data_IF_577081058751
#
_entry.id   IF_577081058751
#
_cell.length_a   1.000
_cell.length_b   1.000
_cell.length_c   1.000
_cell.angle_alpha   90.00
_cell.angle_beta   90.00
_cell.angle_gamma   90.00
#
_symmetry.space_group_name_H-M   'P 1'
#
loop_
_entity.id
_entity.type
_entity.pdbx_description
1 polymer ?
#
# COMPACT_ATOMS: atom_id res chain seq x y z
N UNK A 1 5.20 32.64 2.33
CA UNK A 1 4.80 31.28 3.16
C UNK A 1 4.04 30.52 1.90
N UNK A 2 4.74 29.25 1.73
CA UNK A 2 3.33 28.65 0.70
C UNK A 2 2.26 28.76 0.66
N UNK A 3 1.69 28.81 -0.22
CA UNK A 3 -0.04 28.80 -0.19
C UNK A 3 -0.04 27.18 0.10
N UNK A 4 -1.73 27.02 1.42
CA UNK A 4 -2.24 25.48 1.08
C UNK A 4 -3.03 25.32 0.27
N UNK A 5 -2.33 24.07 -0.26
CA UNK A 5 -3.52 23.48 -1.11
C UNK A 5 -5.00 23.04 -0.89
N UNK A 6 -6.26 23.76 -1.94
CA UNK A 6 -7.39 23.27 -1.10
C UNK A 6 -8.11 22.25 -2.13
N UNK A 7 -7.89 22.60 -3.39
CA UNK A 7 -8.37 21.44 -4.58
C UNK A 7 -7.47 20.64 -5.32
N UNK A 8 -7.25 19.63 -5.43
CA UNK A 8 -6.41 18.78 -6.73
C UNK A 8 -7.14 18.21 -7.88
N UNK A 9 -7.67 18.86 -9.02
CA UNK A 9 -8.04 18.20 -9.68
C UNK A 9 -6.99 17.68 -11.01
N UNK A 10 -7.07 16.29 -11.22
CA UNK A 10 -6.67 15.42 -12.07
C UNK A 10 -7.50 14.62 -12.99
N UNK A 11 -6.49 15.09 -14.58
CA UNK A 11 -7.36 14.96 -15.45
C UNK A 11 -6.46 13.90 -16.37
N UNK A 12 -7.13 13.02 -17.17
CA UNK A 12 -6.78 11.73 -17.55
C UNK A 12 -6.46 11.29 -18.88
N UNK A 13 -5.60 11.00 -19.93
CA UNK A 13 -6.06 10.99 -21.34
C UNK A 13 -4.98 9.57 -21.61
N UNK A 14 -5.86 8.61 -21.92
CA UNK A 14 -5.45 7.48 -22.34
C UNK A 14 -5.31 6.99 -23.71
N UNK A 15 -4.21 6.81 -24.16
CA UNK A 15 -3.89 6.22 -25.53
C UNK A 15 -3.72 4.79 -25.86
N UNK A 16 -4.40 4.13 -26.70
CA UNK A 16 -4.57 3.10 -27.07
C UNK A 16 -4.48 2.93 -28.53
N UNK A 17 -3.33 1.84 -28.90
CA UNK A 17 -3.41 1.55 -30.17
C UNK A 17 -4.77 1.67 -31.05
N UNK A 18 -4.45 3.12 -32.44
CA UNK A 18 -5.60 3.22 -32.98
C UNK A 18 -6.33 3.95 -32.23
N UNK A 19 -6.40 4.71 -31.25
CA UNK A 19 -7.27 5.91 -30.99
C UNK A 19 -6.95 6.86 -30.53
N UNK A 20 -7.52 7.85 -30.98
CA UNK A 20 -7.18 8.58 -30.35
C UNK A 20 -7.36 9.64 -28.79
N UNK A 21 -6.81 9.50 -28.15
CA UNK A 21 -7.26 10.16 -26.71
C UNK A 21 -7.71 11.35 -26.56
N UNK A 22 -8.32 11.88 -25.77
CA UNK A 22 -9.39 12.53 -25.31
C UNK A 22 -8.72 12.74 -23.88
N UNK A 23 -8.56 13.88 -23.13
CA UNK A 23 -8.41 14.01 -21.85
C UNK A 23 -9.62 14.83 -21.35
N UNK A 24 -10.23 13.92 -19.96
CA UNK A 24 -11.25 14.11 -19.37
C UNK A 24 -10.86 14.14 -17.60
N UNK A 25 -12.01 14.90 -17.07
CA UNK A 25 -11.76 14.87 -15.55
C UNK A 25 -11.58 13.39 -15.21
N UNK A 26 -11.18 13.14 -14.29
CA UNK A 26 -11.03 11.69 -13.74
C UNK A 26 -10.73 11.82 -12.16
N UNK A 27 -10.21 12.52 -11.64
CA UNK A 27 -10.44 12.94 -9.72
C UNK A 27 -10.24 14.43 -9.42
N UNK A 28 -11.10 14.58 -8.73
CA UNK A 28 -11.30 15.89 -7.59
C UNK A 28 -11.08 15.15 -6.07
N UNK A 29 -10.38 15.94 -5.65
CA UNK A 29 -9.87 16.18 -4.34
C UNK A 29 -9.58 17.26 -3.74
N UNK A 30 -10.58 17.33 -2.68
CA UNK A 30 -11.05 19.02 -1.53
C UNK A 30 -10.14 18.34 -0.24
N UNK A 31 -9.35 19.38 0.27
CA UNK A 31 -8.44 18.64 1.46
C UNK A 31 -9.01 20.70 2.49
N UNK A 32 -8.65 19.62 3.53
CA UNK A 32 -8.36 20.49 4.55
C UNK A 32 -7.40 21.67 4.58
N UNK A 33 -7.15 22.49 6.21
CA UNK A 33 -6.12 23.65 5.77
C UNK A 33 -4.86 22.68 6.46
N UNK A 34 -5.20 21.61 6.96
CA UNK A 34 -4.02 20.34 7.76
C UNK A 34 -3.49 19.59 6.03
N UNK A 35 -4.09 19.69 5.16
CA UNK A 35 -4.22 18.83 4.02
C UNK A 35 -4.27 17.61 4.13
N UNK A 36 -5.19 17.22 5.29
CA UNK A 36 -6.20 16.03 5.33
C UNK A 36 -6.99 16.34 3.56
N UNK A 37 -7.56 15.36 3.38
CA UNK A 37 -8.39 14.82 1.92
C UNK A 37 -9.84 14.66 2.87
N UNK A 38 -10.31 15.58 2.67
CA UNK A 38 -11.87 15.48 3.30
C UNK A 38 -12.96 15.16 2.45
N UNK A 39 -12.99 14.94 1.41
CA UNK A 39 -13.56 14.46 -0.01
C UNK A 39 -12.71 14.50 -1.17
N UNK A 40 -13.16 12.88 -2.30
CA UNK A 40 -12.59 12.78 -3.51
C UNK A 40 -13.64 12.40 -4.12
N UNK A 41 -13.66 12.72 -5.29
CA UNK A 41 -14.60 12.41 -6.46
C UNK A 41 -14.05 11.38 -7.62
N UNK A 42 -14.59 10.64 -8.11
CA UNK A 42 -14.17 9.91 -9.00
C UNK A 42 -14.85 10.00 -10.42
N UNK A 43 -14.08 10.35 -11.58
CA UNK A 43 -15.03 10.36 -12.91
C UNK A 43 -14.66 9.52 -13.78
N UNK A 44 -15.58 8.99 -14.45
CA UNK A 44 -15.93 8.10 -15.49
C UNK A 44 -16.70 8.45 -16.55
N UNK A 45 -16.25 9.11 -18.16
CA UNK A 45 -17.01 9.88 -18.99
C UNK A 45 -17.52 11.35 -18.91
N UNK A 46 -16.93 11.91 -17.92
CA UNK A 46 -17.28 13.34 -17.28
C UNK A 46 -18.69 13.07 -16.24
N UNK A 47 -18.60 11.93 -15.72
CA UNK A 47 -19.96 11.45 -15.09
C UNK A 47 -19.41 11.33 -13.41
N UNK A 48 -19.94 11.11 -11.80
CA UNK A 48 -19.28 11.07 -11.08
C UNK A 48 -19.22 9.59 -10.76
N UNK A 49 -18.24 8.57 -10.53
CA UNK A 49 -18.29 6.89 -10.32
C UNK A 49 -18.38 6.97 -8.97
N UNK A 50 -18.24 7.41 -7.93
CA UNK A 50 -17.53 7.11 -6.54
C UNK A 50 -17.26 8.69 -6.07
N UNK A 51 -17.66 8.85 -4.71
CA UNK A 51 -17.41 10.13 -3.80
C UNK A 51 -16.67 9.24 -2.41
N UNK A 52 -15.95 9.58 -2.13
CA UNK A 52 -15.40 9.46 -0.93
C UNK A 52 -15.39 10.85 0.32
N UNK A 53 -16.11 10.40 1.30
CA UNK A 53 -15.83 11.53 2.23
C UNK A 53 -15.28 11.13 3.43
N UNK A 54 -14.42 12.11 3.92
CA UNK A 54 -13.59 11.21 5.28
C UNK A 54 -13.45 12.50 6.64
N UNK A 55 -13.95 11.83 7.66
CA UNK A 55 -13.96 12.61 8.71
C UNK A 55 -12.53 12.41 9.65
N UNK A 56 -12.26 13.36 10.05
CA UNK A 56 -10.57 13.19 11.21
C UNK A 56 -11.21 13.73 12.78
N UNK A 57 -10.52 13.50 13.66
CA UNK A 57 -11.12 13.64 15.07
C UNK A 57 -9.55 15.10 15.03
N UNK A 58 -9.74 15.64 15.93
CA UNK A 58 -9.02 16.81 16.64
C UNK A 58 -7.40 16.35 16.69
N UNK A 59 -6.80 15.02 16.37
CA UNK A 59 -5.58 14.70 16.45
C UNK A 59 -5.13 14.30 14.94
N UNK A 60 -6.32 15.32 14.02
CA UNK A 60 -5.52 14.57 12.75
C UNK A 60 -6.22 12.88 12.11
N UNK A 61 -6.93 12.22 12.79
CA UNK A 61 -6.87 10.16 13.28
C UNK A 61 -8.48 10.27 12.15
N UNK A 62 -8.58 9.49 11.06
CA UNK A 62 -9.25 9.22 10.71
C UNK A 62 -10.50 8.50 11.41
N UNK A 63 -11.17 9.02 11.74
CA UNK A 63 -12.72 8.12 12.53
C UNK A 63 -13.97 7.78 11.73
N UNK A 64 -13.76 8.12 10.68
CA UNK A 64 -15.06 8.03 9.54
C UNK A 64 -14.43 8.06 7.83
N UNK A 65 -15.12 7.27 7.10
CA UNK A 65 -14.74 7.09 5.85
C UNK A 65 -16.39 6.65 5.03
N UNK A 66 -16.60 7.50 4.02
CA UNK A 66 -18.10 6.87 3.33
C UNK A 66 -17.69 7.11 1.90
N UNK A 67 -18.08 5.61 1.53
CA UNK A 67 -17.59 5.84 -0.08
C UNK A 67 -19.13 5.41 -0.55
N UNK A 68 -19.77 6.44 -1.77
CA UNK A 68 -20.89 5.85 -2.06
C UNK A 68 -20.32 5.96 -4.11
N UNK A 69 -20.97 4.65 -4.28
CA UNK A 69 -20.81 4.21 -5.59
C UNK A 69 -21.81 4.43 -6.38
N UNK A 70 -22.01 5.79 -7.22
CA UNK A 70 -23.14 6.45 -7.61
C UNK A 70 -23.79 4.49 -8.92
N UNK A 71 -23.18 4.26 -9.34
CA UNK A 71 -24.08 3.39 -10.33
C UNK A 71 -24.72 2.73 -9.85
N UNK A 72 -23.92 2.13 -8.64
CA UNK A 72 -24.63 0.79 -7.95
C UNK A 72 -25.63 1.63 -6.82
N UNK A 73 -25.67 2.76 -6.45
CA UNK A 73 -26.29 2.72 -5.25
C UNK A 73 -25.90 2.49 -4.52
N UNK A 74 -24.78 2.56 -3.99
CA UNK A 74 -24.24 1.51 -2.95
C UNK A 74 -23.36 2.62 -1.95
N UNK A 75 -23.93 2.00 -0.52
CA UNK A 75 -22.78 3.50 0.76
C UNK A 75 -22.15 2.43 1.13
N UNK A 76 -20.68 2.39 1.16
CA UNK A 76 -19.75 1.75 2.49
C UNK A 76 -19.25 2.61 3.20
N UNK A 77 -19.29 2.56 4.42
CA UNK A 77 -18.88 3.02 5.66
C UNK A 77 -18.09 2.25 6.73
N UNK A 78 -17.10 3.39 6.81
CA UNK A 78 -15.94 2.28 7.88
C UNK A 78 -15.75 4.08 8.72
N UNK A 79 -16.73 3.00 10.19
CA UNK A 79 -15.92 3.58 11.38
C UNK A 79 -14.89 3.35 12.17
N UNK A 80 -13.91 4.43 12.65
CA UNK A 80 -12.57 3.54 13.31
C UNK A 80 -12.71 4.00 14.60
N UNK A 81 -12.45 3.63 15.69
CA UNK A 81 -12.19 4.01 17.46
C UNK A 81 -11.05 4.22 17.37
N UNK A 82 -10.69 4.91 18.74
CA UNK A 82 -9.17 5.20 19.27
C UNK A 82 -8.80 4.71 20.70
N UNK A 83 -7.69 4.03 21.04
CA UNK A 83 -7.91 4.31 22.47
C UNK A 83 -7.20 5.88 22.69
N UNK A 84 -6.63 6.03 23.99
CA UNK A 84 -5.94 7.53 24.38
C UNK A 84 -4.51 7.34 24.26
N UNK A 85 -3.86 6.48 23.54
CA UNK A 85 -3.07 6.53 23.13
C UNK A 85 -2.41 6.55 21.51
N UNK A 86 -3.70 6.51 20.78
CA UNK A 86 -4.07 6.61 19.25
C UNK A 86 -3.94 5.45 18.13
N UNK A 87 -3.67 4.39 19.14
CA UNK A 87 -4.29 3.10 18.34
C UNK A 87 -5.68 2.66 18.32
N UNK A 88 -5.87 2.16 16.75
CA UNK A 88 -7.32 1.71 16.34
C UNK A 88 -7.40 0.70 17.60
N UNK A 89 -8.91 0.59 18.20
CA UNK A 89 -9.12 -0.40 18.96
C UNK A 89 -10.43 -1.35 17.99
N UNK A 90 -11.20 -0.09 17.43
CA UNK A 90 -11.96 -0.78 16.60
C UNK A 90 -12.63 -0.12 15.21
N UNK A 91 -12.59 -1.39 14.38
CA UNK A 91 -13.47 -0.68 12.97
C UNK A 91 -14.47 -1.71 12.73
N UNK A 92 -15.63 -0.67 12.41
CA UNK A 92 -16.86 -1.52 11.72
C UNK A 92 -17.15 -1.23 10.30
N UNK A 93 -17.14 -2.10 9.18
CA UNK A 93 -17.51 -1.65 7.98
C UNK A 93 -18.86 -1.73 7.98
N UNK A 94 -19.64 -0.80 6.97
CA UNK A 94 -21.22 -1.33 6.96
C UNK A 94 -21.86 -1.21 5.63
N UNK A 95 -22.37 -1.94 4.67
CA UNK A 95 -23.10 -1.55 3.56
C UNK A 95 -24.56 -1.24 3.82
N UNK A 96 -24.68 -0.05 2.90
CA UNK A 96 -26.02 0.64 2.86
C UNK A 96 -26.63 0.36 4.22
N UNK A 97 -25.73 1.04 5.62
CA UNK A 97 -25.95 0.80 6.88
C UNK A 97 -26.17 -0.49 7.37
N UNK A 98 -26.40 -1.58 6.88
CA UNK A 98 -25.92 -3.06 6.99
C UNK A 98 -24.53 -3.59 7.36
N UNK A 99 -24.03 -4.13 8.95
CA UNK A 99 -22.70 -4.35 9.34
C UNK A 99 -22.30 -4.99 8.84
N UNK A 100 -20.96 -5.54 7.98
CA UNK A 100 -20.75 -6.58 7.84
C UNK A 100 -19.23 -7.10 7.72
N UNK A 101 -18.65 -5.99 9.10
CA UNK A 101 -17.30 -6.88 9.13
C UNK A 101 -17.11 -5.92 10.67
N UNK A 102 -16.62 -6.61 11.82
CA UNK A 102 -15.95 -5.24 12.36
C UNK A 102 -14.95 -6.49 13.27
N UNK A 103 -13.63 -5.43 13.02
CA UNK A 103 -11.96 -5.91 13.51
C UNK A 103 -12.00 -4.90 14.98
N UNK A 104 -11.50 -6.09 16.08
CA UNK A 104 -11.20 -5.34 16.90
C UNK A 104 -9.85 -5.13 17.64
N UNK A 105 -8.99 -4.76 18.26
CA UNK A 105 -7.96 -4.72 18.98
C UNK A 105 -7.68 -5.08 20.21
N UNK A 106 -6.52 -5.17 21.17
CA UNK A 106 -6.49 -5.02 22.39
C UNK A 106 -4.76 -5.43 22.46
N UNK A 107 -4.52 -4.43 22.90
CA UNK A 107 -2.92 -3.65 23.19
C UNK A 107 -2.82 -3.82 24.66
N UNK A 108 -0.97 -4.40 24.81
CA UNK A 108 -0.47 -4.48 25.81
C UNK A 108 -0.17 -2.96 27.06
N UNK A 109 0.17 -3.20 28.14
CA UNK A 109 0.56 -2.27 29.07
C UNK A 109 1.55 -0.85 27.66
N UNK A 110 2.70 -1.53 26.84
CA UNK A 110 3.32 -0.96 26.13
C UNK A 110 3.22 -0.07 25.34
N UNK A 111 1.46 -0.37 24.58
CA UNK A 111 0.49 0.05 23.52
C UNK A 111 1.27 -1.11 21.83
N UNK A 112 1.77 -2.28 22.32
CA UNK A 112 1.87 -3.08 21.41
C UNK A 112 1.05 -4.07 20.92
N UNK A 113 -0.02 -4.21 19.76
CA UNK A 113 -0.52 -4.87 19.56
C UNK A 113 -0.56 -6.37 19.62
N UNK A 114 -1.40 -7.11 21.14
CA UNK A 114 -1.35 -8.31 21.75
C UNK A 114 -2.29 -9.20 21.08
N UNK A 115 -3.23 -8.80 20.25
CA UNK A 115 -4.54 -9.60 19.85
C UNK A 115 -5.32 -8.96 18.37
N UNK A 116 -5.77 -9.17 17.81
CA UNK A 116 -6.59 -8.91 16.59
C UNK A 116 -7.77 -9.49 16.13
N UNK A 117 -8.87 -9.24 16.41
CA UNK A 117 -10.07 -10.09 15.86
C UNK A 117 -10.84 -9.61 14.80
N UNK A 118 -11.20 -10.21 13.81
CA UNK A 118 -12.20 -10.69 12.93
C UNK A 118 -13.55 -10.99 12.90
N UNK A 119 -15.00 -10.19 13.14
CA UNK A 119 -15.95 -10.69 12.70
C UNK A 119 -16.73 -10.29 12.24
N UNK A 120 -17.79 -10.76 11.88
CA UNK A 120 -19.01 -10.67 10.97
C UNK A 120 -19.89 -9.57 11.18
N UNK A 121 -20.91 -9.28 10.52
CA UNK A 121 -21.79 -7.91 11.05
C UNK A 121 -22.73 -8.61 12.21
N UNK A 122 -22.78 -9.39 12.51
CA UNK A 122 -23.94 -10.47 13.95
C UNK A 122 -22.77 -10.08 15.03
N UNK A 123 -21.69 -10.12 14.61
CA UNK A 123 -20.05 -10.31 15.69
C UNK A 123 -19.72 -11.63 15.88
N UNK A 124 -19.66 -12.67 14.62
CA UNK A 124 -19.46 -14.10 15.47
C UNK A 124 -17.81 -13.79 15.09
N UNK A 125 -17.24 -14.35 15.47
CA UNK A 125 -15.66 -14.15 15.33
C UNK A 125 -15.56 -15.42 14.14
N UNK A 126 -14.64 -14.83 13.02
CA UNK A 126 -14.27 -15.32 12.03
C UNK A 126 -12.80 -15.80 12.02
N UNK A 127 -11.89 -14.95 12.32
CA UNK A 127 -10.20 -14.97 12.58
C UNK A 127 -10.17 -14.37 14.12
N UNK A 128 -8.75 -14.74 14.06
CA UNK A 128 -8.28 -14.13 15.55
C UNK A 128 -6.41 -13.89 15.47
N UNK A 129 -5.82 -12.83 15.16
CA UNK A 129 -4.34 -12.58 15.62
C UNK A 129 -3.91 -12.96 16.92
N UNK A 130 -2.83 -13.25 16.86
CA UNK A 130 -1.58 -12.93 17.90
C UNK A 130 -0.27 -12.85 18.45
N UNK A 131 -0.37 -11.87 19.01
CA UNK A 131 1.38 -11.08 18.73
C UNK A 131 1.98 -11.18 20.21
N UNK A 132 3.32 -11.71 19.49
CA UNK A 132 4.42 -11.85 21.04
C UNK A 132 5.38 -10.90 20.56
N UNK A 133 6.28 -10.36 21.90
CA UNK A 133 7.43 -9.34 21.51
C UNK A 133 8.46 -9.59 22.60
N UNK A 134 9.29 -9.48 21.84
CA UNK A 134 10.85 -9.29 23.07
C UNK A 134 10.91 -8.08 24.03
N UNK A 135 11.89 -8.22 25.04
CA UNK A 135 11.95 -7.26 25.66
C UNK A 135 12.71 -5.67 24.64
N UNK A 136 12.68 -5.45 23.21
CA UNK A 136 13.12 -4.58 22.88
C UNK A 136 11.64 -4.33 22.02
N UNK A 137 10.67 -4.84 22.40
CA UNK A 137 9.27 -4.57 22.08
C UNK A 137 8.84 -4.65 20.53
N UNK A 138 10.19 -5.85 19.71
CA UNK A 138 9.87 -6.22 18.90
C UNK A 138 9.16 -7.52 18.20
N UNK A 139 8.23 -7.87 17.70
CA UNK A 139 7.23 -8.92 17.37
C UNK A 139 8.47 -10.41 16.98
N UNK A 140 8.50 -11.22 17.82
CA UNK A 140 9.11 -12.28 17.53
C UNK A 140 8.03 -13.64 17.21
N UNK A 141 6.41 -13.46 17.48
CA UNK A 141 6.17 -14.68 16.89
C UNK A 141 4.79 -13.81 16.29
N UNK A 142 3.72 -14.54 15.83
CA UNK A 142 2.92 -13.85 14.69
C UNK A 142 1.97 -15.33 14.65
N UNK A 143 0.39 -15.58 14.78
CA UNK A 143 -0.87 -16.50 14.98
C UNK A 143 -1.71 -16.06 14.33
N UNK A 144 -2.13 -16.43 13.44
CA UNK A 144 -3.32 -16.68 12.77
C UNK A 144 -4.05 -18.04 13.04
N UNK A 145 -5.38 -17.59 13.87
CA UNK A 145 -6.22 -18.77 14.26
C UNK A 145 -7.63 -18.46 13.37
N UNK A 146 -8.45 -19.41 12.67
CA UNK A 146 -9.95 -19.74 12.25
C UNK A 146 -11.00 -19.56 13.70
N UNK A 147 -11.81 -19.46 12.85
CA UNK A 147 -13.61 -19.80 14.62
C UNK A 147 -13.19 -21.17 15.08
N UNK A 148 -11.97 -21.72 14.20
CA UNK A 148 -12.49 -23.59 15.33
C UNK A 148 -11.19 -23.52 16.19
N UNK A 149 -10.31 -22.62 16.21
CA UNK A 149 -9.32 -21.99 17.07
C UNK A 149 -7.72 -22.84 16.58
N UNK A 150 -8.21 -23.04 15.01
CA UNK A 150 -6.89 -23.88 14.58
C UNK A 150 -6.18 -22.81 13.85
N UNK A 151 -4.76 -22.83 14.02
CA UNK A 151 -3.83 -21.96 13.38
C UNK A 151 -4.14 -22.37 11.85
N UNK A 152 -3.79 -21.68 11.13
CA UNK A 152 -4.08 -21.45 9.72
C UNK A 152 -2.38 -20.58 9.18
N UNK A 153 -2.32 -19.84 9.90
CA UNK A 153 -0.60 -19.02 9.38
C UNK A 153 -0.10 -18.61 11.13
N UNK A 154 1.06 -19.15 10.70
CA UNK A 154 2.65 -18.53 12.29
C UNK A 154 3.24 -18.16 11.44
N UNK A 155 4.17 -16.89 11.85
CA UNK A 155 5.53 -16.49 11.36
C UNK A 155 6.13 -16.58 12.89
N UNK A 156 7.54 -16.86 12.62
CA UNK A 156 8.52 -16.70 13.67
C UNK A 156 9.62 -15.82 13.58
N UNK A 157 10.10 -14.77 13.96
CA UNK A 157 11.27 -13.94 13.58
C UNK A 157 11.98 -13.87 14.63
N UNK A 158 13.84 -14.02 13.98
CA UNK A 158 14.92 -13.96 14.54
C UNK A 158 15.29 -12.41 14.71
N UNK A 159 15.98 -11.75 15.21
CA UNK A 159 16.17 -10.70 15.15
C UNK A 159 18.22 -10.71 15.87
N UNK A 160 19.27 -9.95 15.54
CA UNK A 160 20.73 -9.63 15.62
C UNK A 160 20.75 -8.97 16.72
N UNK A 161 21.87 -8.58 17.16
CA UNK A 161 22.05 -7.82 18.25
C UNK A 161 21.61 -6.71 17.93
N UNK A 162 21.76 -6.07 16.97
CA UNK A 162 21.69 -4.54 15.93
C UNK A 162 20.16 -4.49 15.91
N UNK A 163 19.23 -5.35 16.71
CA UNK A 163 17.65 -5.59 16.47
C UNK A 163 17.31 -5.67 15.21
N UNK A 164 17.84 -6.26 14.39
CA UNK A 164 17.50 -6.05 12.77
C UNK A 164 16.78 -7.35 12.46
N UNK A 165 16.09 -7.69 11.59
CA UNK A 165 15.45 -9.28 11.18
C UNK A 165 16.50 -9.74 10.56
N UNK A 166 16.72 -10.83 10.86
CA UNK A 166 17.83 -11.51 9.95
C UNK A 166 17.35 -13.30 9.38
N UNK A 167 16.23 -13.51 10.28
CA UNK A 167 15.53 -14.79 9.73
C UNK A 167 13.83 -14.55 10.11
N UNK A 168 12.77 -15.27 9.26
CA UNK A 168 11.88 -15.22 8.92
C UNK A 168 11.57 -16.67 8.83
N UNK A 169 10.43 -17.41 9.50
CA UNK A 169 9.93 -18.78 9.55
C UNK A 169 8.56 -18.50 9.43
N UNK A 170 8.21 -19.01 8.02
CA UNK A 170 6.33 -19.02 7.94
C UNK A 170 5.64 -20.04 7.87
N UNK A 171 4.48 -20.42 8.27
CA UNK A 171 4.40 -21.40 7.61
C UNK A 171 2.63 -20.99 7.93
N UNK A 172 1.99 -21.40 6.41
CA UNK A 172 0.61 -21.59 6.03
C UNK A 172 -0.58 -22.78 5.72
N UNK A 173 -1.29 -22.81 6.13
CA UNK A 173 -1.99 -23.96 5.69
C UNK A 173 -2.25 -24.16 3.94
N UNK A 174 -2.28 -23.18 3.00
CA UNK A 174 -2.12 -23.11 1.87
C UNK A 174 -0.56 -23.40 1.19
N UNK A 175 0.52 -22.87 1.72
CA UNK A 175 1.80 -22.53 0.82
C UNK A 175 3.11 -23.56 1.42
N UNK A 176 2.67 -24.45 3.04
CA UNK A 176 3.33 -24.97 4.18
C UNK A 176 4.37 -24.44 4.75
N UNK A 177 5.47 -25.14 4.54
CA UNK A 177 6.61 -24.08 5.63
C UNK A 177 7.80 -23.04 4.34
N UNK A 178 8.01 -22.10 4.84
CA UNK A 178 8.54 -20.70 4.19
C UNK A 178 9.98 -20.28 4.97
N UNK A 179 11.02 -20.78 4.88
CA UNK A 179 11.96 -19.31 5.36
C UNK A 179 12.47 -18.25 4.74
N UNK A 180 12.76 -17.14 5.11
CA UNK A 180 13.34 -16.13 4.71
C UNK A 180 14.19 -15.94 5.24
N UNK A 181 15.66 -15.80 4.68
CA UNK A 181 16.88 -14.76 5.18
C UNK A 181 17.12 -13.82 5.27
N UNK A 182 17.46 -12.60 5.63
CA UNK A 182 17.77 -11.54 5.09
C UNK A 182 19.71 -11.33 4.91
N UNK A 183 19.78 -11.23 3.75
CA UNK A 183 21.09 -11.15 3.57
C UNK A 183 21.97 -10.25 3.94
N UNK A 184 21.32 -9.16 4.00
CA UNK A 184 22.18 -7.89 3.37
C UNK A 184 21.48 -6.46 4.32
N UNK A 185 21.54 -6.50 5.49
CA UNK A 185 20.87 -5.60 6.23
C UNK A 185 21.99 -4.27 6.18
N UNK A 186 21.79 -2.93 5.37
CA UNK A 186 21.57 -1.18 5.59
C UNK A 186 20.68 -0.40 6.73
N UNK A 187 21.45 -0.23 7.57
CA UNK A 187 20.82 0.72 8.58
C UNK A 187 19.66 1.62 7.63
N UNK A 188 18.24 1.40 8.00
CA UNK A 188 16.95 2.25 7.23
C UNK A 188 16.98 2.08 6.15
N UNK A 189 17.24 0.85 5.51
CA UNK A 189 17.27 0.18 3.88
C UNK A 189 16.54 -0.98 4.07
N UNK A 190 15.83 -1.10 2.82
CA UNK A 190 14.97 -2.85 2.34
C UNK A 190 16.30 -3.43 2.56
N UNK A 191 16.16 -4.45 3.39
CA UNK A 191 17.30 -5.43 2.96
C UNK A 191 17.20 -6.42 1.86
N UNK A 192 18.62 -6.82 1.55
CA UNK A 192 18.50 -7.95 0.28
C UNK A 192 17.96 -9.22 1.18
N UNK A 193 16.71 -10.40 0.27
CA UNK A 193 16.59 -11.55 1.11
C UNK A 193 16.42 -12.44 0.22
N UNK A 194 16.05 -13.65 0.49
CA UNK A 194 16.26 -14.83 0.25
C UNK A 194 15.09 -15.98 0.99
N UNK A 195 14.23 -16.38 0.21
CA UNK A 195 13.18 -17.07 0.85
C UNK A 195 13.41 -19.00 0.85
N UNK A 196 12.99 -19.43 1.20
CA UNK A 196 13.31 -21.06 0.82
C UNK A 196 12.30 -21.84 1.30
N UNK A 197 11.79 -22.69 0.68
CA UNK A 197 10.39 -23.94 0.90
C UNK A 197 11.27 -24.92 1.84
N UNK A 198 10.31 -25.47 2.20
CA UNK A 198 10.40 -26.66 3.13
C UNK A 198 11.62 -27.79 2.72
N UNK A 199 12.01 -27.54 1.11
CA UNK A 199 13.12 -28.55 0.53
C UNK A 199 14.22 -28.02 0.84
N UNK A 200 14.64 -26.84 1.11
CA UNK A 200 15.55 -25.69 1.27
C UNK A 200 15.83 -25.26 -0.11
N UNK A 201 14.46 -25.37 -1.61
CA UNK A 201 14.89 -24.56 -2.63
C UNK A 201 14.69 -23.48 -2.49
N UNK A 202 15.52 -22.24 -3.63
CA UNK A 202 15.23 -20.72 -3.40
C UNK A 202 13.57 -20.43 -4.23
N UNK A 203 12.92 -19.96 -3.39
CA UNK A 203 11.40 -19.96 -3.95
C UNK A 203 11.21 -18.22 -4.37
N UNK A 204 11.90 -17.32 -3.64
CA UNK A 204 12.05 -16.07 -4.04
C UNK A 204 13.64 -15.10 -3.51
N UNK A 205 13.67 -14.07 -4.31
CA UNK A 205 15.09 -13.35 -4.19
C UNK A 205 14.45 -11.95 -4.08
N UNK A 206 15.11 -11.20 -3.24
CA UNK A 206 14.93 -9.61 -3.31
C UNK A 206 16.44 -8.92 -3.37
N UNK A 207 17.08 -7.96 -4.37
CA UNK A 207 18.34 -7.75 -4.42
C UNK A 207 18.19 -6.33 -4.63
N UNK A 208 18.72 -5.47 -3.67
CA UNK A 208 18.65 -3.49 -3.79
C UNK A 208 19.85 -3.01 -3.97
N UNK A 209 20.06 -2.28 -5.13
CA UNK A 209 21.29 -1.83 -5.10
C UNK A 209 21.19 0.02 -4.99
N UNK A 210 21.55 0.93 -4.24
CA UNK A 210 21.65 2.28 -3.56
C UNK A 210 22.60 3.17 -4.71
N UNK A 211 22.26 4.45 -4.85
CA UNK A 211 23.05 5.35 -5.39
C UNK A 211 24.11 6.19 -4.14
N UNK A 212 24.63 6.41 -4.66
CA UNK A 212 25.60 7.52 -3.95
C UNK A 212 25.01 8.10 -2.17
N UNK A 213 24.11 8.95 -3.08
CA UNK A 213 22.86 9.40 -2.31
C UNK A 213 21.72 8.49 -1.23
N UNK A 214 22.56 7.40 -1.05
CA UNK A 214 21.68 5.87 -0.28
C UNK A 214 20.10 6.21 -1.06
N UNK A 215 19.67 6.54 -2.08
CA UNK A 215 18.24 5.75 -2.43
C UNK A 215 18.34 4.70 -3.23
N UNK A 216 17.12 4.21 -3.52
CA UNK A 216 16.85 2.72 -3.90
C UNK A 216 16.76 3.13 -5.87
N UNK A 217 18.02 2.89 -5.93
CA UNK A 217 18.95 2.56 -7.65
C UNK A 217 17.95 1.57 -8.52
N UNK A 218 17.74 0.12 -7.92
CA UNK A 218 18.18 -1.07 -8.16
C UNK A 218 16.63 -1.61 -7.67
N UNK A 219 15.90 -2.41 -8.18
CA UNK A 219 15.68 -3.83 -7.35
C UNK A 219 15.43 -4.94 -8.31
N UNK A 220 15.66 -5.70 -8.23
CA UNK A 220 15.77 -6.97 -8.94
C UNK A 220 15.21 -8.33 -8.06
N UNK A 221 13.97 -8.55 -8.05
CA UNK A 221 13.22 -9.64 -7.57
C UNK A 221 13.13 -10.77 -8.70
N UNK A 222 13.35 -12.11 -8.10
CA UNK A 222 13.30 -13.08 -8.52
C UNK A 222 12.63 -14.35 -8.36
N UNK A 223 11.39 -15.21 -8.59
CA UNK A 223 10.73 -16.02 -8.12
C UNK A 223 10.71 -17.19 -9.39
N UNK A 224 10.84 -18.21 -8.06
CA UNK A 224 10.67 -19.85 -8.93
C UNK A 224 9.37 -20.27 -8.80
N UNK A 225 8.37 -19.93 -8.44
CA UNK A 225 6.81 -20.38 -8.12
C UNK A 225 6.35 -20.06 -9.78
N UNK A 226 6.02 -21.20 -10.25
CA UNK A 226 5.32 -20.86 -11.74
C UNK A 226 6.48 -21.01 -12.53
N UNK A 227 7.63 -21.31 -12.81
CA UNK A 227 8.88 -21.05 -13.36
C UNK A 227 9.57 -19.55 -13.00
N UNK A 228 10.68 -19.77 -13.47
CA UNK A 228 11.62 -18.70 -13.10
C UNK A 228 11.27 -17.78 -13.86
N UNK A 229 11.02 -16.27 -13.25
CA UNK A 229 10.53 -14.83 -13.24
C UNK A 229 11.30 -13.82 -12.94
N UNK A 230 11.47 -12.94 -13.15
CA UNK A 230 12.19 -11.74 -13.13
C UNK A 230 11.96 -10.64 -13.18
N UNK A 231 12.07 -10.11 -12.25
CA UNK A 231 11.27 -8.20 -12.33
C UNK A 231 12.95 -7.33 -11.91
N UNK A 232 12.97 -6.32 -12.43
CA UNK A 232 13.97 -5.59 -12.51
C UNK A 232 13.41 -4.20 -12.58
N UNK A 233 13.24 -3.30 -11.63
CA UNK A 233 13.11 -2.20 -11.09
C UNK A 233 13.65 -1.04 -11.18
N UNK A 234 13.93 -0.15 -12.14
CA UNK A 234 15.08 0.81 -11.73
C UNK A 234 14.42 2.28 -11.70
N UNK A 235 15.28 3.32 -10.41
CA UNK A 235 14.38 4.13 -10.02
C UNK A 235 15.31 5.43 -10.82
N UNK A 236 14.69 6.25 -11.05
CA UNK A 236 15.65 7.82 -10.82
C UNK A 236 14.88 8.96 -10.51
N UNK A 237 15.72 9.88 -9.96
CA UNK A 237 15.88 10.76 -9.15
C UNK A 237 15.73 12.26 -9.47
N UNK A 238 15.72 13.64 -9.61
CA UNK A 238 15.75 14.99 -9.68
C UNK A 238 16.83 15.06 -8.67
N UNK A 239 17.17 16.29 -8.86
CA UNK A 239 18.47 17.11 -7.58
C UNK A 239 17.31 17.30 -6.21
N UNK A 240 16.24 17.18 -6.08
CA UNK A 240 15.78 17.20 -4.94
C UNK A 240 15.16 15.90 -4.19
N UNK A 241 15.84 14.51 -4.53
CA UNK A 241 15.32 13.16 -4.10
C UNK A 241 14.27 12.48 -4.17
N UNK A 242 13.47 13.57 -5.45
CA UNK A 242 12.14 12.54 -5.97
C UNK A 242 12.25 11.84 -6.79
N UNK A 243 11.30 11.18 -6.70
CA UNK A 243 11.42 10.23 -8.04
C UNK A 243 11.14 10.78 -9.30
N UNK A 244 11.51 10.91 -10.71
CA UNK A 244 11.47 11.47 -11.63
C UNK A 244 10.62 10.10 -13.09
N UNK A 245 11.81 8.64 -12.76
CA UNK A 245 11.12 7.79 -13.09
C UNK A 245 11.20 6.86 -12.59
N UNK A 246 10.69 5.59 -13.15
CA UNK A 246 10.32 4.25 -12.46
C UNK A 246 10.54 3.37 -13.70
N UNK A 247 11.26 2.50 -14.10
CA UNK A 247 11.57 1.52 -15.17
C UNK A 247 11.21 -0.14 -14.69
N UNK A 248 10.16 -0.81 -14.95
CA UNK A 248 9.95 -2.26 -15.00
C UNK A 248 10.35 -3.19 -16.14
N UNK A 249 11.22 -3.88 -15.52
CA UNK A 249 12.16 -5.08 -16.95
C UNK A 249 11.58 -6.24 -16.75
N UNK A 250 11.22 -6.99 -17.77
CA UNK A 250 11.54 -8.79 -17.68
C UNK A 250 12.96 -8.78 -17.34
N UNK A 251 12.96 -10.62 -17.44
CA UNK A 251 14.00 -11.34 -17.29
C UNK A 251 15.18 -11.23 -18.40
N UNK A 252 14.61 -10.78 -20.04
CA UNK A 252 15.04 -10.32 -20.86
C UNK A 252 15.53 -8.55 -21.21
N UNK A 253 15.10 -8.23 -20.08
CA UNK A 253 15.36 -6.29 -19.73
C UNK A 253 13.98 -5.86 -20.62
N UNK A 254 13.34 -6.53 -21.17
CA UNK A 254 12.05 -6.01 -22.22
C UNK A 254 11.33 -5.39 -20.85
N UNK A 255 10.67 -3.83 -21.49
CA UNK A 255 10.45 -2.66 -20.77
C UNK A 255 8.93 -3.70 -20.51
N UNK A 256 8.53 -3.85 -19.29
CA UNK A 256 6.88 -4.06 -18.88
C UNK A 256 6.41 -2.60 -18.51
N UNK A 257 6.74 -2.16 -17.95
CA UNK A 257 5.90 -0.79 -17.36
C UNK A 257 6.99 0.55 -17.06
N UNK A 258 6.32 1.50 -17.35
CA UNK A 258 7.54 3.44 -17.41
C UNK A 258 6.07 4.24 -16.76
N UNK A 259 7.05 4.78 -15.62
CA UNK A 259 6.14 5.57 -14.51
C UNK A 259 7.08 6.81 -14.75
N UNK A 260 6.37 8.19 -15.37
CA UNK A 260 7.46 9.10 -15.31
C UNK A 260 6.63 10.33 -14.78
N UNK A 261 7.42 11.50 -14.06
CA UNK A 261 6.63 12.11 -12.71
C UNK A 261 7.34 13.74 -13.35
N UNK A 262 6.58 14.63 -14.20
CA UNK A 262 7.39 16.20 -13.84
C UNK A 262 6.27 16.90 -12.21
N UNK A 263 7.01 17.81 -12.22
CA UNK A 263 7.01 18.31 -10.96
C UNK A 263 7.27 19.91 -11.06
N UNK A 264 6.47 21.01 -10.37
CA UNK A 264 6.72 22.15 -10.76
C UNK A 264 7.38 22.45 -9.09
N UNK A 265 7.68 24.52 -9.42
CA UNK A 265 8.86 24.80 -8.53
C UNK A 265 8.35 24.96 -7.05
N UNK A 266 7.54 23.91 -6.78
CA UNK A 266 6.81 23.89 -5.64
C UNK A 266 7.09 22.25 -4.68
N UNK A 267 7.95 21.63 -6.19
CA UNK A 267 7.44 20.03 -6.43
C UNK A 267 6.70 19.47 -5.80
N UNK A 268 5.10 19.79 -6.02
CA UNK A 268 4.09 18.71 -6.89
C UNK A 268 3.76 18.33 -8.22
N UNK A 269 3.35 17.37 -8.03
CA UNK A 269 3.53 16.42 -9.51
C UNK A 269 2.62 17.25 -10.29
N UNK A 270 3.09 17.55 -11.56
CA UNK A 270 2.17 18.58 -12.20
C UNK A 270 1.72 17.77 -13.55
N UNK A 271 2.48 16.51 -14.06
CA UNK A 271 2.15 15.40 -15.08
C UNK A 271 2.68 13.47 -14.17
N UNK A 272 1.95 13.07 -14.34
CA UNK A 272 2.31 11.51 -14.49
C UNK A 272 1.65 10.72 -15.56
N UNK A 273 2.71 10.00 -16.57
CA UNK A 273 2.43 9.42 -17.59
C UNK A 273 3.35 8.22 -17.42
N UNK A 274 2.29 6.94 -17.37
CA UNK A 274 1.88 5.41 -17.26
C UNK A 274 2.71 5.12 -18.77
N UNK A 275 2.93 4.41 -18.95
CA UNK A 275 3.22 3.34 -19.84
C UNK A 275 2.97 1.90 -19.70
N UNK A 276 2.37 0.90 -19.94
CA UNK A 276 2.12 -0.79 -19.69
C UNK A 276 1.86 -0.96 -21.01
N UNK A 277 2.82 -2.38 -21.07
CA UNK A 277 3.36 -3.23 -22.02
C UNK A 277 3.40 -5.00 -21.55
N UNK A 278 2.10 -5.02 -21.13
CA UNK A 278 1.95 -6.50 -20.82
C UNK A 278 2.11 -7.41 -21.80
N UNK A 279 2.62 -9.42 -21.11
CA UNK A 279 2.30 -9.57 -22.53
C UNK A 279 0.55 -10.34 -22.98
N UNK A 280 0.15 -10.78 -23.57
CA UNK A 280 -1.10 -10.76 -24.58
C UNK A 280 -1.91 -9.45 -24.13
N UNK A 281 -1.41 -8.10 -23.62
CA UNK A 281 -2.26 -7.14 -23.77
C UNK A 281 -1.70 -6.11 -24.19
N UNK A 282 -2.88 -5.10 -25.10
CA UNK A 282 -2.15 -4.14 -26.31
C UNK A 282 -1.44 -2.91 -24.82
N UNK A 283 -0.56 -2.38 -25.51
CA UNK A 283 -0.09 -1.59 -25.00
C UNK A 283 -0.60 -0.31 -24.67
N UNK A 284 -0.36 0.02 -23.48
CA UNK A 284 -1.34 1.29 -22.80
C UNK A 284 -0.56 2.21 -22.33
N UNK A 285 -0.95 3.67 -23.03
CA UNK A 285 -0.12 4.84 -22.51
C UNK A 285 -1.37 5.99 -22.25
N UNK A 286 -0.86 5.91 -20.72
CA UNK A 286 -1.95 6.87 -19.70
C UNK A 286 -0.89 7.96 -19.37
N UNK A 287 -1.93 9.15 -19.29
CA UNK A 287 -1.23 10.43 -18.56
C UNK A 287 -2.13 11.03 -18.06
N UNK A 288 -1.47 11.50 -16.79
CA UNK A 288 -2.52 12.59 -15.41
C UNK A 288 -1.81 13.66 -15.56
N UNK A 289 -2.70 14.40 -15.20
CA UNK A 289 -2.35 15.71 -15.17
C UNK A 289 -3.34 16.52 -14.31
N UNK A 290 -2.06 17.50 -13.51
CA UNK A 290 -2.88 17.94 -12.83
C UNK A 290 -2.76 19.47 -11.74
N UNK A 291 -4.17 19.78 -11.48
CA UNK A 291 -4.02 21.32 -11.24
C UNK A 291 -4.40 21.25 -10.10
N UNK A 292 -3.89 22.54 -9.51
CA UNK A 292 -3.80 22.89 -8.31
C UNK A 292 -4.75 24.16 -7.62
N UNK A 293 -5.63 24.40 -6.66
CA UNK A 293 -6.08 25.74 -6.57
C UNK A 293 -5.54 25.58 -4.79
N UNK A 294 -5.64 26.19 -4.17
CA UNK A 294 -5.23 27.44 -2.93
C UNK A 294 -6.01 28.00 -2.02
N UNK A 295 -5.68 27.37 -0.86
CA UNK A 295 -6.40 28.75 0.17
C UNK A 295 -6.50 30.14 -0.62
N UNK A 296 -7.50 31.04 -0.17
CA UNK A 296 -7.29 32.67 0.00
C UNK A 296 -6.79 32.58 1.02
N UNK A 297 -5.65 33.71 1.51
CA UNK A 297 -5.00 34.29 2.59
C UNK A 297 -5.96 35.05 3.67
#
# INVERSE_FOLDING_TARGET
MSKKIKTIIIFKEVKLAGIDAKESLSMLQELDRNKNIIREVHYSDEEEEQVTETAYNEKELVVREKVHFIIDDLNEELVIEYNGANKRTKETKAYNGEVQEIKTREYDANNNLIKGILSDGDGEMEEYDTYEYNEHQKVISYKRFNYENKVILKSDVLYNDEKEVIEENRWSEEDGETKILFDTIIKDKSPDSTAYNKEGKITHRVRNTYNEKRQLEKEVVESTIGGLRKLTTHYTYNEDGKITETRNLDGKETLLKQTSFLYNENGNIITETLYEDLPNMASTNIKLRYEYEFYED
#
